data_IF_922891482243
#
_entry.id   IF_922891482243
#
_cell.length_a   1.000
_cell.length_b   1.000
_cell.length_c   1.000
_cell.angle_alpha   90.00
_cell.angle_beta   90.00
_cell.angle_gamma   90.00
#
_symmetry.space_group_name_H-M   'P 1'
#
loop_
_entity.id
_entity.type
_entity.pdbx_description
1 polymer ?
#
# COMPACT_ATOMS: atom_id res chain seq x y z
N UNK A 1 18.07 11.24 -7.23
CA UNK A 1 19.11 11.06 -6.36
C UNK A 1 19.35 9.48 -6.54
N UNK A 2 20.29 8.82 -6.35
CA UNK A 2 20.64 7.50 -6.29
C UNK A 2 20.20 6.47 -4.76
N UNK A 3 19.58 5.55 -4.58
CA UNK A 3 18.49 5.22 -3.35
C UNK A 3 19.65 4.56 -2.76
N UNK A 4 20.50 3.80 -3.30
CA UNK A 4 21.45 2.89 -2.96
C UNK A 4 22.53 3.70 -2.50
N UNK A 5 23.07 4.93 -2.73
CA UNK A 5 24.01 6.19 -2.47
C UNK A 5 23.66 5.88 -1.05
N UNK A 6 22.12 6.72 -0.83
CA UNK A 6 21.19 7.07 0.01
C UNK A 6 21.59 6.14 1.05
N UNK A 7 20.85 5.36 1.01
CA UNK A 7 21.46 4.12 1.99
C UNK A 7 22.24 3.60 2.36
N UNK A 8 23.53 3.38 1.76
CA UNK A 8 24.91 3.63 2.18
C UNK A 8 25.17 4.57 3.25
N UNK A 9 25.09 6.24 2.73
CA UNK A 9 24.70 6.98 3.33
C UNK A 9 24.26 7.28 5.17
N UNK A 10 23.22 6.78 4.88
CA UNK A 10 22.43 6.67 6.20
C UNK A 10 22.70 5.64 6.88
N UNK A 11 23.22 4.61 6.07
CA UNK A 11 24.08 3.13 6.98
C UNK A 11 25.60 3.69 8.48
N UNK A 12 25.93 4.64 7.65
CA UNK A 12 27.29 5.63 7.61
C UNK A 12 27.02 6.46 9.30
N UNK A 13 26.06 7.19 8.51
CA UNK A 13 25.77 8.43 9.38
C UNK A 13 24.70 8.53 10.15
N UNK A 14 24.07 7.47 10.05
CA UNK A 14 22.03 7.26 10.94
C UNK A 14 21.33 8.11 10.36
N UNK A 15 21.53 9.01 9.01
CA UNK A 15 20.42 9.86 8.55
C UNK A 15 21.11 9.89 6.95
N UNK A 16 19.92 10.68 6.78
CA UNK A 16 19.91 11.26 5.26
C UNK A 16 20.21 12.44 4.72
N UNK A 17 20.79 12.70 6.19
CA UNK A 17 20.99 14.44 5.99
C UNK A 17 22.25 14.49 5.24
N UNK A 18 22.49 15.39 4.45
CA UNK A 18 24.10 15.59 3.75
C UNK A 18 24.24 13.76 2.68
N UNK A 19 23.53 13.49 2.64
CA UNK A 19 23.64 12.41 1.14
C UNK A 19 23.77 13.25 -0.06
N UNK A 20 24.85 12.32 -0.95
CA UNK A 20 25.32 12.88 -2.09
C UNK A 20 24.10 12.70 -2.76
N UNK A 21 23.78 13.88 -3.76
CA UNK A 21 22.61 13.32 -4.63
C UNK A 21 23.75 13.74 -5.97
N UNK A 22 22.73 13.37 -7.53
CA UNK A 22 23.41 13.36 -8.53
C UNK A 22 22.78 14.63 -8.74
N UNK A 23 24.00 15.96 -8.71
CA UNK A 23 23.38 17.02 -8.44
C UNK A 23 23.26 17.63 -7.45
N UNK A 24 22.84 18.74 -7.52
CA UNK A 24 22.15 20.19 -6.29
C UNK A 24 21.30 19.28 -5.22
N UNK A 25 22.03 18.90 -4.00
CA UNK A 25 20.69 18.62 -3.18
C UNK A 25 20.31 20.10 -1.93
N UNK A 26 18.93 19.54 -1.83
CA UNK A 26 18.29 20.50 -0.61
C UNK A 26 17.75 20.32 0.83
N UNK A 27 18.70 20.53 1.54
CA UNK A 27 17.68 19.72 2.80
C UNK A 27 16.27 20.47 3.23
N UNK A 28 15.58 19.30 3.37
CA UNK A 28 13.82 19.78 3.63
C UNK A 28 13.47 19.17 4.85
N UNK A 29 12.75 19.32 5.20
CA UNK A 29 11.60 19.17 6.41
C UNK A 29 10.88 18.08 5.86
N UNK A 30 10.37 17.17 6.67
CA UNK A 30 8.85 15.67 6.23
C UNK A 30 7.93 16.56 6.16
N UNK A 31 7.50 18.15 6.81
CA UNK A 31 6.66 18.13 5.89
C UNK A 31 6.68 18.55 4.28
N UNK A 32 7.38 19.24 4.09
CA UNK A 32 8.42 20.10 2.93
C UNK A 32 8.34 18.45 1.87
N UNK A 33 8.54 17.19 2.16
CA UNK A 33 8.95 16.40 1.37
C UNK A 33 7.24 15.96 0.75
N UNK A 34 6.71 15.71 1.39
CA UNK A 34 4.86 15.60 2.15
C UNK A 34 4.17 16.96 0.87
N UNK A 35 4.99 18.22 0.58
CA UNK A 35 4.10 18.93 0.04
C UNK A 35 4.87 19.03 -1.38
N UNK A 36 5.72 18.48 -1.27
CA UNK A 36 6.69 18.69 -2.83
C UNK A 36 6.04 18.13 -3.85
N UNK A 37 6.15 18.96 -5.64
CA UNK A 37 5.59 18.80 -6.59
C UNK A 37 6.26 17.26 -6.70
N UNK A 38 5.19 16.18 -6.98
CA UNK A 38 5.46 15.12 -7.98
C UNK A 38 4.56 14.22 -8.44
N UNK A 39 4.54 13.17 -9.11
CA UNK A 39 4.09 12.28 -9.37
C UNK A 39 3.22 11.73 -8.82
N UNK A 40 3.53 10.65 -8.03
CA UNK A 40 3.95 9.73 -6.61
C UNK A 40 4.18 9.94 -5.36
N UNK A 41 3.38 10.06 -4.65
CA UNK A 41 4.03 10.25 -3.03
C UNK A 41 4.01 8.64 -2.09
N UNK A 42 4.71 8.55 -1.28
CA UNK A 42 4.97 7.64 -1.01
C UNK A 42 5.32 7.62 0.77
N UNK A 43 4.05 7.44 1.02
CA UNK A 43 4.28 7.75 2.68
C UNK A 43 4.37 6.37 3.53
N UNK A 44 6.15 6.05 3.81
CA UNK A 44 6.28 4.97 4.47
C UNK A 44 6.73 4.53 5.96
N UNK A 45 6.63 5.91 7.18
CA UNK A 45 7.18 6.18 7.83
C UNK A 45 6.30 5.68 9.10
N UNK A 46 5.25 6.73 9.22
CA UNK A 46 4.41 7.00 10.38
C UNK A 46 3.25 6.90 10.45
N UNK A 47 1.83 6.68 10.98
CA UNK A 47 0.94 6.68 10.74
C UNK A 47 0.56 8.55 10.44
N UNK A 48 -0.84 8.98 10.22
CA UNK A 48 -1.37 10.02 10.41
C UNK A 48 -0.91 11.20 9.98
N UNK A 49 0.32 11.49 8.57
CA UNK A 49 1.38 12.04 8.06
C UNK A 49 0.32 13.43 7.21
N UNK A 50 -0.52 12.55 6.34
CA UNK A 50 -1.41 13.50 6.12
C UNK A 50 -3.10 13.68 6.40
N UNK A 51 -3.58 14.74 6.75
CA UNK A 51 -4.13 14.99 7.20
C UNK A 51 -5.15 16.31 6.83
N UNK A 52 -6.52 16.79 7.53
CA UNK A 52 -6.79 17.71 7.14
C UNK A 52 -5.82 19.29 6.97
N UNK A 53 -5.07 19.08 7.80
CA UNK A 53 -4.15 20.47 7.97
C UNK A 53 -3.04 20.97 6.86
N UNK A 54 -2.87 19.73 6.03
CA UNK A 54 -1.84 19.53 4.90
C UNK A 54 -2.24 19.01 3.55
N UNK A 55 -3.67 18.32 3.71
CA UNK A 55 -4.38 17.55 2.76
C UNK A 55 -3.93 18.39 1.20
N UNK A 56 -4.29 19.68 1.38
CA UNK A 56 -4.56 20.89 0.25
C UNK A 56 -3.24 21.66 -0.34
N UNK A 57 -2.00 20.93 0.35
CA UNK A 57 -0.64 21.39 -0.13
C UNK A 57 -0.34 20.10 -0.93
N UNK A 58 -0.75 18.83 -0.57
CA UNK A 58 -0.61 17.55 -1.65
C UNK A 58 -0.78 18.08 -2.61
N UNK A 59 0.21 17.62 -3.70
CA UNK A 59 0.49 17.67 -5.00
C UNK A 59 0.15 16.71 -5.66
N UNK A 60 0.67 15.26 -5.12
CA UNK A 60 0.74 14.16 -5.96
C UNK A 60 -0.55 13.93 -6.77
N UNK A 61 -0.65 12.86 -7.79
CA UNK A 61 -1.56 12.72 -8.17
C UNK A 61 -1.96 11.09 -7.68
N UNK A 62 -0.72 10.24 -7.68
CA UNK A 62 -1.15 8.81 -6.71
C UNK A 62 -0.43 9.17 -5.15
N UNK A 63 -0.97 8.71 -4.19
CA UNK A 63 -0.13 8.19 -3.02
C UNK A 63 -0.54 6.95 -2.74
N UNK A 64 0.69 6.28 -2.12
CA UNK A 64 1.14 5.10 -2.37
C UNK A 64 0.97 4.76 -0.73
N UNK A 65 0.31 3.83 -0.02
CA UNK A 65 0.51 4.32 1.53
C UNK A 65 1.20 2.78 2.11
N UNK A 66 2.48 3.00 1.86
CA UNK A 66 3.47 2.13 2.37
C UNK A 66 3.46 1.68 3.71
N UNK A 67 3.04 2.70 4.58
CA UNK A 67 2.28 2.90 6.16
C UNK A 67 1.57 2.45 6.52
N UNK A 68 0.62 1.88 7.81
CA UNK A 68 -0.01 1.72 8.26
C UNK A 68 -1.20 2.95 8.74
N UNK A 69 -2.16 3.24 8.03
CA UNK A 69 -2.74 4.47 7.96
C UNK A 69 -1.86 5.81 8.31
N UNK A 70 -1.03 6.13 6.78
CA UNK A 70 -0.37 7.26 6.61
C UNK A 70 -1.58 8.74 6.33
N UNK A 71 -2.93 8.41 5.68
CA UNK A 71 -3.69 9.44 5.53
C UNK A 71 -4.73 9.11 6.38
N UNK A 72 -5.41 10.48 6.94
CA UNK A 72 -6.76 10.41 8.00
C UNK A 72 -7.50 10.70 7.00
N UNK A 73 -8.87 9.51 7.66
CA UNK A 73 -10.05 9.33 6.54
C UNK A 73 -10.28 10.53 6.12
N UNK A 74 -10.86 11.72 6.46
CA UNK A 74 -11.00 12.91 6.43
C UNK A 74 -10.23 13.63 5.23
N UNK A 75 -9.17 13.22 5.44
CA UNK A 75 -8.34 13.84 4.25
C UNK A 75 -8.02 12.63 3.25
N UNK A 76 -7.96 11.55 3.23
CA UNK A 76 -8.67 10.88 1.93
C UNK A 76 -9.81 10.85 1.28
N UNK A 77 -10.86 11.38 2.03
CA UNK A 77 -12.30 11.71 1.43
C UNK A 77 -11.91 13.41 0.52
N UNK A 78 -11.13 14.14 1.48
CA UNK A 78 -11.07 15.31 0.38
C UNK A 78 -9.55 15.13 -0.70
N UNK A 79 -9.31 14.72 -0.78
CA UNK A 79 -8.01 13.80 -1.43
C UNK A 79 -8.53 12.92 -3.06
N UNK A 80 -9.43 12.79 -2.51
CA UNK A 80 -10.28 11.51 -3.64
C UNK A 80 -11.23 12.61 -4.30
N UNK A 81 -12.28 13.27 -3.82
CA UNK A 81 -12.91 14.34 -4.01
C UNK A 81 -12.28 15.46 -5.00
N UNK A 82 -10.89 15.43 -4.67
CA UNK A 82 -10.04 16.27 -5.67
C UNK A 82 -9.55 15.73 -6.82
N UNK A 83 -9.92 14.37 -6.80
CA UNK A 83 -9.35 13.56 -7.81
C UNK A 83 -7.67 12.73 -8.11
N UNK A 84 -7.70 12.98 -6.52
CA UNK A 84 -5.93 12.36 -6.11
C UNK A 84 -6.67 10.54 -5.79
N UNK A 85 -5.97 10.10 -6.09
CA UNK A 85 -5.83 8.19 -6.05
C UNK A 85 -5.19 8.29 -5.15
N UNK A 86 -5.92 7.60 -3.97
CA UNK A 86 -4.58 6.53 -3.14
C UNK A 86 -4.99 5.15 -3.16
N UNK A 87 -3.75 4.90 -3.04
CA UNK A 87 -3.85 3.05 -3.30
C UNK A 87 -3.56 2.96 -1.79
N UNK A 88 -4.10 2.02 -0.93
CA UNK A 88 -4.77 1.60 0.17
C UNK A 88 -3.91 1.14 1.48
N UNK A 89 -2.96 1.46 2.24
CA UNK A 89 -2.11 0.32 3.06
C UNK A 89 -2.33 -1.09 3.09
N UNK A 90 -3.49 -1.42 3.07
CA UNK A 90 -4.27 -2.71 3.00
C UNK A 90 -4.38 -3.46 1.64
N UNK A 91 -3.88 -2.87 0.57
CA UNK A 91 -3.28 -3.79 -0.73
C UNK A 91 -2.00 -2.86 -1.15
N UNK A 92 -1.38 -1.96 -0.67
CA UNK A 92 0.06 -1.80 -0.96
C UNK A 92 0.99 -2.21 -0.55
N UNK A 93 0.63 -2.45 1.33
CA UNK A 93 1.96 -2.95 1.80
C UNK A 93 1.43 -4.18 2.36
N UNK A 94 0.57 -4.73 1.45
CA UNK A 94 -0.01 -6.17 1.63
C UNK A 94 1.21 -7.55 1.26
N UNK A 95 2.73 -7.11 0.24
CA UNK A 95 4.05 -7.94 0.44
C UNK A 95 4.36 -8.88 1.19
N UNK A 96 4.38 -8.47 2.28
CA UNK A 96 5.32 -8.61 3.20
C UNK A 96 4.10 -9.85 3.97
N UNK A 97 2.79 -9.89 4.33
CA UNK A 97 1.60 -10.90 4.42
C UNK A 97 1.75 -11.73 3.32
N UNK A 98 1.93 -11.56 2.14
CA UNK A 98 1.81 -12.31 0.65
C UNK A 98 3.30 -13.61 1.01
N UNK A 99 4.39 -12.77 1.35
CA UNK A 99 5.67 -13.50 1.10
C UNK A 99 5.94 -14.51 2.23
N UNK A 100 5.00 -14.31 3.59
CA UNK A 100 4.94 -14.88 5.01
C UNK A 100 3.78 -16.27 4.76
N UNK A 101 2.89 -15.71 3.80
CA UNK A 101 2.29 -16.86 2.77
C UNK A 101 2.96 -18.20 2.29
N UNK A 102 3.33 -17.65 1.57
CA UNK A 102 4.40 -18.55 1.17
C UNK A 102 6.07 -19.06 1.67
N UNK A 103 6.11 -18.52 2.57
CA UNK A 103 7.02 -19.08 3.47
C UNK A 103 6.54 -20.23 4.18
N UNK A 104 4.88 -20.24 4.66
CA UNK A 104 3.99 -20.92 5.54
C UNK A 104 4.14 -22.36 4.52
N UNK A 105 3.85 -21.77 3.03
CA UNK A 105 3.47 -22.86 1.77
C UNK A 105 4.93 -24.33 1.74
N UNK A 106 5.81 -23.17 1.77
CA UNK A 106 7.65 -23.81 1.45
C UNK A 106 7.85 -24.32 3.01
N UNK A 107 7.06 -24.22 4.30
CA UNK A 107 7.26 -24.94 5.04
C UNK A 107 6.81 -26.28 4.92
N UNK A 108 5.01 -26.06 4.85
CA UNK A 108 4.26 -27.61 4.95
C UNK A 108 4.72 -28.31 3.62
N UNK A 109 5.34 -27.92 2.63
CA UNK A 109 6.01 -28.54 1.63
C UNK A 109 7.10 -29.31 1.71
N UNK A 110 8.06 -28.86 2.62
CA UNK A 110 9.59 -29.16 2.32
C UNK A 110 10.60 -29.21 1.43
N UNK A 111 9.96 -28.00 0.50
CA UNK A 111 10.24 -27.48 -0.28
C UNK A 111 10.49 -26.01 -0.49
N UNK A 112 11.51 -25.47 -0.71
CA UNK A 112 12.04 -24.41 -0.92
C UNK A 112 12.19 -23.84 -2.00
N UNK A 113 11.80 -22.54 -2.26
CA UNK A 113 11.89 -21.71 -3.82
C UNK A 113 12.92 -20.72 -4.09
N UNK A 114 13.77 -20.72 -4.77
CA UNK A 114 14.46 -19.19 -5.45
C UNK A 114 13.57 -18.14 -5.26
N UNK A 115 14.25 -16.91 -5.19
CA UNK A 115 14.19 -15.59 -5.28
C UNK A 115 13.32 -15.43 -6.37
N UNK A 116 13.54 -16.06 -7.44
CA UNK A 116 12.71 -15.52 -8.60
C UNK A 116 11.11 -15.91 -8.47
N UNK A 117 11.14 -16.88 -8.01
CA UNK A 117 9.96 -17.67 -7.56
C UNK A 117 9.18 -16.97 -6.92
N UNK A 118 9.74 -16.52 -5.46
CA UNK A 118 8.61 -16.31 -4.76
C UNK A 118 8.27 -14.84 -5.08
N UNK A 119 9.27 -14.07 -5.93
CA UNK A 119 9.16 -12.15 -6.71
C UNK A 119 8.05 -12.59 -7.66
N UNK A 120 8.08 -14.01 -8.48
CA UNK A 120 6.87 -13.52 -9.07
C UNK A 120 5.75 -14.25 -8.84
N UNK A 121 5.68 -15.03 -7.85
CA UNK A 121 4.88 -15.18 -7.43
C UNK A 121 3.97 -13.84 -6.41
N UNK A 122 4.80 -13.40 -6.26
CA UNK A 122 4.31 -11.64 -4.52
C UNK A 122 3.66 -11.06 -5.98
N UNK A 123 4.28 -10.65 -7.41
CA UNK A 123 4.35 -9.91 -8.46
C UNK A 123 2.87 -10.60 -9.06
N UNK A 124 2.38 -11.57 -9.36
CA UNK A 124 1.16 -11.90 -10.12
C UNK A 124 -0.05 -11.98 -9.01
N UNK A 125 -0.05 -12.18 -7.71
CA UNK A 125 -0.34 -11.94 -6.53
C UNK A 125 -0.89 -10.52 -6.37
N UNK A 126 -0.29 -9.65 -6.30
CA UNK A 126 -0.15 -7.43 -6.02
C UNK A 126 -1.13 -7.11 -7.35
N UNK A 127 -0.28 -7.88 -8.65
CA UNK A 127 -1.32 -7.09 -9.71
C UNK A 127 -2.78 -7.67 -9.81
N UNK A 128 -2.97 -9.03 -9.40
CA UNK A 128 -4.20 -9.47 -9.60
C UNK A 128 -5.48 -8.75 -8.86
N UNK A 129 -4.73 -8.68 -7.81
CA UNK A 129 -5.72 -8.09 -6.43
C UNK A 129 -5.81 -6.35 -6.66
N UNK A 130 -4.75 -5.76 -7.32
CA UNK A 130 -4.99 -4.62 -7.47
C UNK A 130 -5.72 -4.24 -8.69
N UNK A 131 -5.86 -5.47 -9.67
CA UNK A 131 -6.46 -4.90 -11.10
C UNK A 131 -8.00 -5.41 -10.38
N UNK A 132 -8.09 -5.90 -9.34
CA UNK A 132 -9.59 -6.60 -8.80
C UNK A 132 -10.41 -5.27 -8.25
N UNK A 133 -9.40 -4.51 -7.45
CA UNK A 133 -9.81 -3.38 -6.45
C UNK A 133 -10.02 -2.39 -7.82
N UNK A 134 -9.25 -2.25 -8.79
CA UNK A 134 -9.14 -1.23 -9.71
C UNK A 134 -10.70 -1.18 -10.48
N UNK A 135 -10.87 -2.00 -10.84
CA UNK A 135 -12.15 -2.72 -11.46
C UNK A 135 -13.68 -2.41 -10.92
N UNK A 136 -13.53 -2.91 -9.54
CA UNK A 136 -14.39 -2.36 -8.49
C UNK A 136 -14.76 -0.78 -8.52
N UNK A 137 -13.29 0.03 -8.29
CA UNK A 137 -13.31 1.00 -7.58
C UNK A 137 -13.60 2.05 -9.43
N UNK A 138 -13.79 1.76 -10.39
CA UNK A 138 -14.24 2.06 -11.05
C UNK A 138 -15.78 2.10 -11.92
N UNK A 139 -16.16 0.58 -11.40
CA UNK A 139 -17.49 0.10 -11.70
C UNK A 139 -18.68 0.72 -10.73
N UNK A 140 -18.51 0.46 -9.51
CA UNK A 140 -18.94 1.41 -8.34
C UNK A 140 -19.02 2.81 -8.24
N UNK A 141 -17.84 3.22 -8.84
CA UNK A 141 -17.26 4.73 -8.06
C UNK A 141 -17.35 4.83 -7.30
N UNK A 142 -15.97 4.00 -6.45
CA UNK A 142 -15.86 4.13 -4.98
C UNK A 142 -14.56 4.78 -4.76
N UNK A 143 -13.70 5.30 -3.36
CA UNK A 143 -12.33 5.13 -3.57
C UNK A 143 -11.73 3.81 -3.34
N UNK A 144 -10.66 3.76 -3.37
CA UNK A 144 -10.02 2.90 -3.73
C UNK A 144 -10.06 2.01 -2.48
N UNK A 145 -9.94 2.93 -1.58
CA UNK A 145 -10.05 2.14 -0.32
C UNK A 145 -11.20 1.41 0.44
N UNK A 146 -12.08 1.99 -0.13
CA UNK A 146 -13.74 1.44 0.10
C UNK A 146 -13.75 -0.36 -0.87
N UNK A 147 -13.51 0.37 -2.10
CA UNK A 147 -12.97 -1.33 -2.97
C UNK A 147 -12.27 -2.20 -2.70
N UNK A 148 -11.30 -1.63 -1.84
CA UNK A 148 -10.04 -2.67 -0.87
C UNK A 148 -10.99 -3.05 -0.43
N UNK A 149 -12.14 -2.89 0.80
CA UNK A 149 -12.47 -3.29 1.85
C UNK A 149 -13.53 -3.82 1.21
N UNK A 150 -14.32 -4.08 0.82
CA UNK A 150 -15.91 -4.72 -0.05
C UNK A 150 -15.00 -5.69 -0.88
N UNK A 151 -13.98 -5.82 -1.68
CA UNK A 151 -13.28 -6.81 -2.32
C UNK A 151 -12.87 -8.41 -1.11
N UNK A 152 -11.85 -7.78 -0.04
CA UNK A 152 -11.89 -8.53 0.98
C UNK A 152 -13.60 -9.14 1.54
N UNK A 153 -14.23 -7.72 1.87
CA UNK A 153 -15.65 -8.65 2.89
C UNK A 153 -16.33 -9.68 1.45
N UNK A 154 -16.57 -9.25 0.41
CA UNK A 154 -16.78 -10.18 -0.65
C UNK A 154 -16.61 -11.87 -0.60
N UNK A 155 -14.94 -11.40 -0.72
CA UNK A 155 -14.86 -13.38 -0.96
C UNK A 155 -14.21 -13.95 0.80
N UNK A 156 -14.64 -12.71 2.08
CA UNK A 156 -15.06 -14.06 3.47
C UNK A 156 -16.67 -14.26 3.01
N UNK A 157 -17.41 -13.56 3.05
CA UNK A 157 -18.76 -13.86 2.27
C UNK A 157 -19.18 -15.21 1.58
N UNK A 158 -18.64 -15.10 0.77
CA UNK A 158 -18.35 -16.13 0.00
C UNK A 158 -17.90 -17.49 0.38
N UNK A 159 -16.82 -16.99 1.01
CA UNK A 159 -15.88 -18.65 1.74
C UNK A 159 -17.16 -18.66 2.63
N UNK A 160 -17.79 -18.38 3.29
CA UNK A 160 -19.12 -18.57 4.59
C UNK A 160 -20.03 -19.09 3.94
N UNK A 161 -20.74 -18.73 3.23
CA UNK A 161 -22.04 -19.41 2.35
C UNK A 161 -21.45 -20.50 1.43
N UNK A 162 -20.04 -20.91 1.08
CA UNK A 162 -19.87 -22.04 0.36
C UNK A 162 -19.46 -22.88 1.15
N UNK A 163 -19.30 -22.61 2.74
CA UNK A 163 -19.16 -23.32 3.91
C UNK A 163 -20.51 -24.32 4.52
N UNK A 164 -21.34 -23.86 4.15
CA UNK A 164 -22.79 -23.30 4.69
C UNK A 164 -22.53 -22.55 6.36
N UNK A 165 -24.00 -22.24 6.95
CA UNK A 165 -23.97 -22.04 8.12
C UNK A 165 -24.29 -22.68 9.31
N UNK A 166 -24.06 -22.47 10.90
CA UNK A 166 -25.49 -23.72 11.12
C UNK A 166 -26.81 -23.29 11.11
N UNK A 167 -27.12 -22.19 10.76
CA UNK A 167 -28.43 -21.91 10.12
C UNK A 167 -29.32 -22.02 9.11
N UNK A 168 -27.93 -22.98 8.75
CA UNK A 168 -27.93 -23.62 7.18
C UNK A 168 -28.37 -25.19 7.12
N UNK A 169 -28.00 -25.68 8.55
CA UNK A 169 -28.32 -26.49 8.84
C UNK A 169 -29.33 -27.12 9.84
N UNK A 170 -29.45 -25.94 10.42
CA UNK A 170 -31.11 -26.18 11.71
C UNK A 170 -32.43 -26.10 10.53
N UNK A 171 -31.84 -25.64 9.40
CA UNK A 171 -33.21 -25.85 8.67
C UNK A 171 -33.67 -26.75 7.72
N UNK A 172 -32.88 -27.71 7.61
CA UNK A 172 -33.03 -28.93 6.70
C UNK A 172 -33.75 -29.84 7.36
#
# INVERSE_FOLDING_TARGET
>A
MDPLAVMQHKHETGGVKGAKGQGKTKEISNAELLELDCDVLVPAASERQITLENCDRISARITLEMANGPVSPEADKKLTEAGRIIVPDILANSGGVTVSHLEWVQNRSGFYWDSSRVRDHLKTTVETETQSIWTLHNEMELSMRDAAYIHGLRRIAESVEARGTPAYFEGS
#
